data_IF_562972983933
#
_entry.id   IF_562972983933
#
_cell.length_a   1.000
_cell.length_b   1.000
_cell.length_c   1.000
_cell.angle_alpha   90.00
_cell.angle_beta   90.00
_cell.angle_gamma   90.00
#
_symmetry.space_group_name_H-M   'P 1'
#
loop_
_entity.id
_entity.type
_entity.pdbx_description
1 polymer ?
#
# COMPACT_ATOMS: atom_id res chain seq x y z
N UNK A 1 2.30 -7.64 40.64
CA UNK A 1 2.13 -6.74 39.52
C UNK A 1 3.42 -6.01 39.19
N UNK A 2 3.94 -6.55 37.94
CA UNK A 2 4.76 -5.76 37.35
C UNK A 2 4.65 -5.26 36.76
N UNK A 3 5.52 -3.30 37.13
CA UNK A 3 4.95 -2.78 36.39
C UNK A 3 5.49 -2.54 34.51
N UNK A 4 4.56 -2.87 33.84
CA UNK A 4 5.10 -3.01 32.31
C UNK A 4 5.94 -1.74 31.83
N UNK A 5 7.36 -1.56 31.72
CA UNK A 5 8.72 -0.66 31.42
C UNK A 5 8.19 0.27 30.22
N UNK A 6 7.15 -0.08 29.34
CA UNK A 6 7.51 0.65 28.13
C UNK A 6 5.81 0.85 27.94
N UNK A 7 5.66 2.06 28.21
CA UNK A 7 4.39 3.05 28.05
C UNK A 7 4.75 3.44 26.40
N UNK A 8 4.64 3.10 25.55
CA UNK A 8 4.62 3.14 24.14
C UNK A 8 3.88 4.58 24.33
N UNK A 9 4.02 5.53 23.87
CA UNK A 9 3.11 6.48 24.45
C UNK A 9 2.45 6.96 22.67
N UNK A 10 1.64 6.58 22.27
CA UNK A 10 1.11 5.97 21.01
C UNK A 10 0.20 7.47 20.57
N UNK A 11 0.47 8.00 19.52
CA UNK A 11 -0.02 9.29 18.83
C UNK A 11 -0.76 9.27 18.33
N UNK A 12 -1.58 10.24 18.16
CA UNK A 12 -2.49 10.47 17.07
C UNK A 12 -2.18 9.89 15.50
N UNK A 13 -1.37 9.78 15.15
CA UNK A 13 -0.81 9.86 13.88
C UNK A 13 -0.78 8.44 13.63
N UNK A 14 -0.24 7.54 14.67
CA UNK A 14 -0.61 5.69 14.84
C UNK A 14 -1.75 5.37 14.92
N UNK A 15 -3.01 5.88 15.12
CA UNK A 15 -4.26 5.43 15.50
C UNK A 15 -4.71 6.09 14.20
N UNK A 16 -4.37 6.97 13.44
CA UNK A 16 -4.65 7.21 11.55
C UNK A 16 -4.29 6.12 11.01
N UNK A 17 -2.72 6.04 11.31
CA UNK A 17 -2.35 5.01 10.46
C UNK A 17 -2.81 3.24 10.64
N UNK A 18 -3.09 3.12 11.63
CA UNK A 18 -3.80 1.71 11.90
C UNK A 18 -5.11 1.71 11.50
N UNK A 19 -5.94 2.63 11.47
CA UNK A 19 -7.12 2.85 11.10
C UNK A 19 -6.93 2.28 9.43
N UNK A 20 -6.58 3.33 8.32
CA UNK A 20 -5.83 3.55 7.14
C UNK A 20 -5.85 2.25 6.73
N UNK A 21 -4.69 1.72 7.55
CA UNK A 21 -3.91 0.34 7.23
C UNK A 21 -5.00 -0.56 7.31
N UNK A 22 -5.78 -0.90 8.13
CA UNK A 22 -6.88 -1.97 8.58
C UNK A 22 -8.05 -1.45 7.50
N UNK A 23 -8.26 -0.58 7.10
CA UNK A 23 -9.67 -0.34 5.69
C UNK A 23 -8.22 -0.83 4.55
N UNK A 24 -7.07 -0.31 4.07
CA UNK A 24 -6.21 -0.76 3.40
C UNK A 24 -6.23 -2.94 2.99
N UNK A 25 -6.25 -3.09 4.14
CA UNK A 25 -6.03 -4.59 4.51
C UNK A 25 -7.16 -5.19 4.43
N UNK A 26 -8.70 -4.80 4.61
CA UNK A 26 -9.76 -5.57 4.57
C UNK A 26 -10.06 -5.12 2.74
N UNK A 27 -10.08 -4.34 2.14
CA UNK A 27 -10.00 -3.88 0.82
C UNK A 27 -9.02 -4.83 -0.16
N UNK A 28 -8.50 -4.75 -0.28
CA UNK A 28 -6.93 -6.04 -0.72
C UNK A 28 -7.64 -7.44 -0.33
N UNK A 29 -7.75 -7.55 0.92
CA UNK A 29 -8.30 -9.28 1.04
C UNK A 29 -9.63 -9.71 0.15
N UNK A 30 -10.44 -8.85 0.65
CA UNK A 30 -11.98 -8.45 0.09
C UNK A 30 -11.35 -8.65 -1.94
N UNK A 31 -10.49 -7.62 -2.38
CA UNK A 31 -10.49 -7.73 -3.72
C UNK A 31 -9.71 -9.15 -4.57
N UNK A 32 -8.96 -9.83 -3.20
CA UNK A 32 -8.31 -11.34 -3.42
C UNK A 32 -9.08 -12.22 -3.79
N UNK A 33 -10.53 -12.16 -3.10
CA UNK A 33 -11.73 -12.87 -2.96
C UNK A 33 -12.49 -12.46 -4.10
N UNK A 34 -12.70 -11.33 -4.77
CA UNK A 34 -13.17 -11.31 -6.42
C UNK A 34 -12.30 -12.08 -7.30
N UNK A 35 -13.66 -13.06 -7.83
CA UNK A 35 -12.99 -13.66 -9.04
C UNK A 35 -13.29 -12.68 -10.29
N UNK A 36 -12.08 -12.28 -10.59
CA UNK A 36 -12.20 -11.05 -11.46
C UNK A 36 -12.14 -12.44 -13.10
N UNK A 37 -12.45 -11.70 -14.07
CA UNK A 37 -12.69 -12.04 -15.52
C UNK A 37 -11.93 -12.29 -15.82
N UNK A 38 -10.39 -11.54 -15.72
CA UNK A 38 -9.15 -11.25 -16.41
C UNK A 38 -7.89 -12.01 -15.62
N UNK A 39 -7.72 -13.76 -15.95
CA UNK A 39 -6.36 -13.40 -15.10
C UNK A 39 -5.27 -12.11 -15.02
N UNK A 40 -5.20 -11.94 -13.73
CA UNK A 40 -3.73 -10.96 -13.63
C UNK A 40 -4.46 -9.13 -13.49
N UNK A 41 -5.65 -9.18 -13.71
CA UNK A 41 -6.32 -7.52 -13.73
C UNK A 41 -6.69 -7.95 -12.52
N UNK A 42 -5.76 -7.00 -11.58
CA UNK A 42 -6.24 -6.36 -10.02
C UNK A 42 -7.02 -5.37 -10.03
N UNK A 43 -8.06 -4.55 -9.38
CA UNK A 43 -8.72 -3.85 -9.18
C UNK A 43 -7.64 -2.31 -8.79
N UNK A 44 -7.15 -2.81 -7.94
CA UNK A 44 -6.37 -2.17 -7.35
C UNK A 44 -6.67 -1.09 -5.89
N UNK A 45 -7.57 -1.90 -5.75
CA UNK A 45 -8.11 -0.96 -4.39
C UNK A 45 -7.82 -0.60 -3.20
N UNK A 46 -6.83 -1.85 -2.71
CA UNK A 46 -5.75 -1.22 -1.92
C UNK A 46 -5.32 0.11 -2.13
N UNK A 47 -4.40 0.38 -3.30
CA UNK A 47 -3.43 1.48 -3.67
C UNK A 47 -4.69 2.47 -3.48
N UNK A 48 -6.14 2.65 -3.88
CA UNK A 48 -7.00 4.12 -3.65
C UNK A 48 -6.92 4.40 -2.27
N UNK A 49 -6.69 3.35 -0.84
CA UNK A 49 -6.51 4.05 0.47
C UNK A 49 -4.92 4.49 0.16
N UNK A 50 -4.20 3.76 -0.25
CA UNK A 50 -3.27 4.74 0.13
C UNK A 50 -3.05 5.99 -0.80
N UNK A 51 -3.86 6.19 -2.05
CA UNK A 51 -3.57 7.83 -2.75
C UNK A 51 -4.40 8.62 -1.48
N UNK A 52 -5.56 8.27 -1.09
CA UNK A 52 -6.31 8.66 0.06
C UNK A 52 -5.35 9.20 1.27
N UNK A 53 -4.15 8.35 1.68
CA UNK A 53 -3.69 9.06 2.79
C UNK A 53 -2.94 9.84 2.47
N UNK A 54 -1.79 9.65 1.28
CA UNK A 54 -1.15 10.35 0.89
C UNK A 54 -1.39 11.56 0.22
N UNK A 55 -2.51 12.11 -0.15
CA UNK A 55 -3.35 13.36 -0.60
C UNK A 55 -3.53 14.01 1.19
N UNK A 56 -4.16 13.32 2.39
CA UNK A 56 -5.11 14.05 3.20
C UNK A 56 -3.60 13.85 4.20
N UNK A 57 -2.66 13.10 4.41
CA UNK A 57 -2.10 13.55 5.58
C UNK A 57 -0.52 13.46 5.42
N UNK A 58 -0.49 12.84 4.16
CA UNK A 58 1.38 13.08 3.40
C UNK A 58 2.00 11.45 3.75
N UNK A 59 2.95 11.78 2.95
CA UNK A 59 3.61 10.71 2.23
C UNK A 59 4.42 9.63 3.76
N UNK A 60 5.12 10.18 4.71
CA UNK A 60 5.34 9.49 5.87
C UNK A 60 3.83 8.24 6.02
N UNK A 61 2.69 8.70 6.68
CA UNK A 61 2.09 8.26 6.89
C UNK A 61 1.43 6.90 5.40
N UNK A 62 1.64 7.20 4.38
CA UNK A 62 1.01 6.69 3.05
C UNK A 62 2.31 5.48 3.35
N UNK A 63 3.24 5.58 3.46
CA UNK A 63 4.64 4.40 3.37
C UNK A 63 3.99 3.67 4.38
N UNK A 64 4.18 3.98 6.09
CA UNK A 64 3.07 2.88 6.58
C UNK A 64 2.25 2.13 6.29
N UNK A 65 1.25 2.94 5.61
CA UNK A 65 -0.45 2.29 5.51
C UNK A 65 0.01 1.19 4.48
N UNK A 66 1.20 1.35 3.57
CA UNK A 66 1.45 0.51 2.34
C UNK A 66 2.36 -0.81 2.77
N UNK A 67 3.46 -0.13 3.74
CA UNK A 67 3.70 -1.16 4.17
C UNK A 67 3.03 -2.78 5.25
N UNK A 68 2.20 -2.11 5.98
CA UNK A 68 1.24 -2.51 7.12
C UNK A 68 0.35 -3.59 6.23
N UNK A 69 0.14 -2.97 5.43
CA UNK A 69 -1.25 -3.77 4.32
C UNK A 69 -0.31 -4.73 3.56
N UNK A 70 0.79 -4.60 3.01
CA UNK A 70 1.50 -6.22 1.73
C UNK A 70 1.64 -6.92 3.12
N UNK A 71 2.41 -6.39 4.38
CA UNK A 71 2.46 -7.46 5.40
C UNK A 71 1.60 -7.95 5.38
N UNK A 72 0.54 -7.49 6.25
CA UNK A 72 -0.81 -8.19 6.56
C UNK A 72 -1.85 -9.12 5.66
N UNK A 73 -1.55 -8.23 4.33
CA UNK A 73 -2.06 -8.86 3.46
C UNK A 73 -1.75 -10.74 3.11
N UNK A 74 -0.26 -10.52 2.91
CA UNK A 74 0.63 -11.32 2.70
C UNK A 74 0.06 -12.88 3.53
N UNK A 75 -0.09 -12.57 4.88
CA UNK A 75 0.40 -13.29 6.01
C UNK A 75 -1.41 -13.94 6.13
N UNK A 76 -2.30 -13.03 6.08
CA UNK A 76 -3.71 -13.22 5.61
C UNK A 76 -3.92 -14.43 4.74
N UNK A 77 -3.51 -14.46 3.67
CA UNK A 77 -3.39 -14.57 2.55
C UNK A 77 -2.56 -15.97 2.56
N UNK A 78 -1.97 -16.33 3.49
CA UNK A 78 -0.89 -17.61 3.60
C UNK A 78 0.39 -17.34 2.59
N UNK A 79 0.51 -16.16 2.06
CA UNK A 79 1.65 -16.14 1.27
C UNK A 79 3.08 -15.43 1.50
N UNK A 80 2.86 -15.17 3.03
CA UNK A 80 4.01 -15.00 3.69
C UNK A 80 5.71 -15.22 3.23
N UNK A 81 6.43 -15.06 3.00
CA UNK A 81 7.62 -15.36 2.35
C UNK A 81 7.63 -16.18 0.60
N UNK A 82 6.04 -16.43 0.41
CA UNK A 82 6.21 -16.64 -0.88
C UNK A 82 6.28 -16.00 -1.84
N UNK A 83 6.19 -16.41 -3.00
CA UNK A 83 7.00 -16.06 -4.64
C UNK A 83 6.25 -13.96 -4.49
N UNK A 84 4.60 -14.69 -4.33
CA UNK A 84 3.37 -13.71 -3.94
C UNK A 84 3.31 -12.62 -3.02
N UNK A 85 4.51 -12.90 -2.07
CA UNK A 85 5.16 -11.14 -1.29
C UNK A 85 5.33 -10.76 -1.72
N UNK A 86 7.32 -11.32 -2.42
CA UNK A 86 7.53 -11.05 -3.15
C UNK A 86 7.59 -9.76 -4.04
N UNK A 87 7.04 -10.33 -4.62
CA UNK A 87 5.71 -9.53 -6.02
C UNK A 87 5.04 -8.36 -5.51
N UNK A 88 4.17 -8.40 -4.56
CA UNK A 88 3.79 -7.79 -3.61
C UNK A 88 4.30 -6.39 -2.95
N UNK A 89 5.30 -6.73 -2.36
CA UNK A 89 6.76 -5.94 -1.97
C UNK A 89 7.37 -5.43 -2.73
N UNK A 90 7.54 -5.68 -3.91
CA UNK A 90 8.14 -5.18 -5.27
C UNK A 90 7.86 -4.19 -5.50
N UNK A 91 6.50 -4.68 -5.95
CA UNK A 91 5.64 -3.15 -6.76
C UNK A 91 4.86 -2.11 -5.83
N UNK A 92 4.84 -2.68 -4.26
CA UNK A 92 4.39 -1.90 -3.27
C UNK A 92 5.73 -0.44 -3.81
N UNK A 93 6.89 -1.41 -3.53
CA UNK A 93 8.26 -0.27 -3.23
C UNK A 93 8.00 0.50 -4.38
N UNK A 94 8.19 -0.17 -5.27
CA UNK A 94 8.46 0.92 -6.58
C UNK A 94 7.31 1.58 -6.70
N UNK A 95 6.32 1.34 -6.56
CA UNK A 95 4.75 2.61 -6.64
C UNK A 95 5.26 3.60 -5.62
N UNK A 96 5.66 3.54 -4.20
CA UNK A 96 5.67 3.86 -3.76
C UNK A 96 6.78 5.41 -4.00
N UNK A 97 8.15 4.44 -4.53
CA UNK A 97 8.97 5.19 -5.19
C UNK A 97 8.66 6.62 -6.62
N UNK A 98 7.84 5.94 -7.28
CA UNK A 98 7.04 6.83 -8.37
C UNK A 98 6.31 7.97 -7.78
N UNK A 99 5.11 7.64 -6.77
CA UNK A 99 4.46 8.46 -5.97
C UNK A 99 5.26 9.78 -5.61
N UNK A 100 6.23 9.14 -4.39
CA UNK A 100 7.19 10.15 -3.98
C UNK A 100 7.84 11.03 -4.88
N UNK A 101 8.64 10.40 -6.18
CA UNK A 101 8.73 11.63 -6.93
C UNK A 101 7.51 12.33 -7.61
N UNK A 102 6.30 11.87 -7.96
CA UNK A 102 5.77 12.57 -8.83
C UNK A 102 4.76 13.54 -7.76
N UNK A 103 4.74 13.59 -6.28
CA UNK A 103 4.34 14.56 -5.61
C UNK A 103 5.27 15.83 -6.34
N UNK A 104 6.32 16.01 -6.25
CA UNK A 104 6.81 17.05 -6.56
C UNK A 104 7.12 17.50 -7.34
N UNK A 105 5.76 16.97 -8.78
CA UNK A 105 5.24 17.56 -9.93
C UNK A 105 4.47 18.67 -9.65
N UNK A 106 3.87 19.64 -10.49
CA UNK A 106 3.24 20.58 -10.89
C UNK A 106 1.30 20.05 -10.32
N UNK A 107 1.12 19.91 -9.69
CA UNK A 107 -0.34 19.68 -9.10
C UNK A 107 -1.22 19.92 -10.21
N UNK A 108 -1.13 20.83 -10.45
CA UNK A 108 -1.80 21.71 -12.02
C UNK A 108 -2.00 20.74 -12.99
N UNK A 109 -0.89 19.67 -13.43
CA UNK A 109 -1.07 18.76 -13.94
C UNK A 109 -1.05 16.99 -13.70
N UNK A 110 -0.71 17.24 -12.35
CA UNK A 110 -0.48 16.16 -11.86
C UNK A 110 -1.58 16.02 -10.83
N UNK A 111 -2.98 15.55 -11.26
CA UNK A 111 -3.93 15.37 -10.40
C UNK A 111 -4.12 14.02 -9.81
N UNK A 112 -4.86 13.28 -8.10
CA UNK A 112 -5.24 12.29 -8.06
C UNK A 112 -5.17 11.39 -9.10
N UNK A 113 -5.95 11.29 -10.38
CA UNK A 113 -5.91 10.38 -11.40
C UNK A 113 -4.59 9.76 -11.94
N UNK A 114 -3.55 11.30 -12.30
CA UNK A 114 -1.88 10.51 -12.62
C UNK A 114 -1.59 9.87 -11.71
N UNK A 115 -1.66 10.45 -10.27
CA UNK A 115 -0.75 9.75 -9.65
C UNK A 115 -0.83 8.05 -9.52
N UNK A 116 -2.80 8.11 -8.91
CA UNK A 116 -3.19 6.92 -10.02
C UNK A 116 -2.51 5.71 -10.75
N UNK A 117 -2.91 6.37 -11.91
CA UNK A 117 -1.92 5.59 -13.19
C UNK A 117 -0.56 5.42 -12.97
N UNK A 118 0.23 6.49 -12.72
CA UNK A 118 1.62 6.73 -12.27
C UNK A 118 2.15 5.43 -11.12
N UNK A 119 0.89 5.36 -10.09
CA UNK A 119 1.42 4.51 -8.99
C UNK A 119 1.13 2.51 -9.64
N UNK A 120 0.15 2.68 -10.26
CA UNK A 120 -0.10 1.43 -10.89
C UNK A 120 1.01 0.95 -12.24
N UNK A 121 1.18 1.66 -12.79
CA UNK A 121 2.59 1.22 -13.75
C UNK A 121 3.90 1.12 -13.19
N UNK A 122 4.04 1.84 -11.90
CA UNK A 122 5.05 2.11 -10.84
C UNK A 122 4.90 0.24 -10.20
N UNK A 123 3.33 -0.45 -9.27
CA UNK A 123 3.35 -1.42 -9.39
C UNK A 123 3.80 -2.73 -10.34
N UNK A 124 3.09 -2.62 -11.38
CA UNK A 124 3.57 -3.71 -12.21
C UNK A 124 5.63 -3.31 -12.89
N UNK A 125 5.89 -2.62 -13.05
CA UNK A 125 7.02 -2.43 -13.48
C UNK A 125 7.67 -2.93 -11.94
N UNK A 126 7.50 -2.85 -10.31
CA UNK A 126 8.35 -3.82 -9.97
C UNK A 126 7.64 -5.00 -9.59
N UNK A 127 6.41 -6.03 -9.59
CA UNK A 127 6.33 -6.71 -10.28
C UNK A 127 7.44 -7.86 -11.26
N UNK A 128 7.05 -6.92 -12.58
CA UNK A 128 7.89 -7.75 -13.52
C UNK A 128 9.31 -7.25 -13.28
N UNK A 129 9.71 -7.26 -12.66
CA UNK A 129 11.98 -6.68 -12.34
C UNK A 129 11.83 -7.86 -11.68
N UNK A 130 10.83 -8.48 -10.66
CA UNK A 130 11.03 -10.16 -9.80
C UNK A 130 11.05 -11.10 -10.30
N UNK A 131 9.91 -11.22 -11.07
CA UNK A 131 9.33 -12.09 -12.05
C UNK A 131 10.04 -12.68 -13.18
N UNK A 132 11.36 -11.58 -13.09
CA UNK A 132 12.39 -12.24 -14.22
C UNK A 132 13.31 -13.13 -13.80
#
# INVERSE_FOLDING_TARGET
MTPSTTELAVTPADHRVARYAAAAIVLSVAEAAIPMPLPGVKPGLGNIITLVVLARWGWREAVWVVLLRVFATSLLLGQFLAPGFFLSLSGALVSLVVLGLAMHLPRRFFGPVSLSVLAAFGHFAGQLLVAR
#
